data_IF_987148619019
#
_entry.id   IF_987148619019
#
_cell.length_a   1.000
_cell.length_b   1.000
_cell.length_c   1.000
_cell.angle_alpha   90.00
_cell.angle_beta   90.00
_cell.angle_gamma   90.00
#
_symmetry.space_group_name_H-M   'P 1'
#
loop_
_entity.id
_entity.type
_entity.pdbx_description
1 polymer ?
#
# COMPACT_ATOMS: atom_id res chain seq x y z
N UNK A 1 32.27 -50.47 67.15
CA UNK A 1 33.09 -49.74 66.07
C UNK A 1 31.91 -49.13 65.36
N UNK A 2 31.23 -48.02 65.09
CA UNK A 2 30.33 -47.47 64.46
C UNK A 2 31.55 -46.81 63.23
N UNK A 3 31.33 -46.87 61.84
CA UNK A 3 31.18 -46.39 60.95
C UNK A 3 30.29 -45.06 60.49
N UNK A 4 30.22 -44.10 60.88
CA UNK A 4 29.49 -42.85 60.76
C UNK A 4 29.40 -42.50 58.98
N UNK A 5 28.15 -43.20 58.47
CA UNK A 5 28.08 -42.34 56.91
C UNK A 5 27.92 -41.00 56.52
N UNK A 6 28.81 -40.10 56.56
CA UNK A 6 28.16 -38.31 56.12
C UNK A 6 27.59 -38.29 55.17
N UNK A 7 25.89 -38.09 55.41
CA UNK A 7 24.92 -37.87 54.47
C UNK A 7 25.51 -36.19 54.28
N UNK A 8 25.71 -36.17 52.72
CA UNK A 8 25.82 -34.78 51.76
C UNK A 8 24.31 -34.33 51.10
N UNK A 9 23.59 -33.97 52.22
CA UNK A 9 22.25 -33.18 51.32
C UNK A 9 22.63 -32.62 49.91
N UNK A 10 22.39 -32.57 49.16
CA UNK A 10 22.72 -31.82 48.13
C UNK A 10 21.48 -31.54 47.50
N UNK A 11 20.61 -30.47 47.84
CA UNK A 11 19.92 -29.40 47.32
C UNK A 11 19.79 -29.44 45.58
N UNK A 12 19.47 -30.20 44.91
CA UNK A 12 19.36 -30.16 43.30
C UNK A 12 18.54 -28.71 42.88
N UNK A 13 19.14 -27.87 42.86
CA UNK A 13 17.78 -26.44 42.10
C UNK A 13 18.31 -26.60 40.71
N UNK A 14 16.88 -26.56 40.36
CA UNK A 14 16.39 -27.07 39.12
C UNK A 14 17.78 -25.77 38.00
N UNK A 15 18.17 -26.47 36.83
CA UNK A 15 17.98 -26.07 35.46
C UNK A 15 17.56 -27.15 34.07
N UNK A 16 15.71 -27.05 34.65
CA UNK A 16 14.94 -27.18 32.91
C UNK A 16 15.34 -26.32 32.41
N UNK A 17 16.45 -26.87 31.63
CA UNK A 17 16.99 -25.94 29.93
C UNK A 17 15.29 -26.30 29.17
N UNK A 18 14.41 -25.44 29.17
CA UNK A 18 13.84 -25.16 28.60
C UNK A 18 14.46 -25.11 26.53
N UNK A 19 13.87 -26.17 26.19
CA UNK A 19 14.42 -25.81 25.08
C UNK A 19 13.56 -24.64 24.23
N UNK A 20 13.86 -23.65 25.06
CA UNK A 20 13.51 -22.76 23.53
C UNK A 20 14.32 -23.04 22.16
N UNK A 21 13.74 -23.85 21.45
CA UNK A 21 13.79 -23.63 19.45
C UNK A 21 13.98 -22.30 19.82
N UNK A 22 14.88 -21.15 19.52
CA UNK A 22 14.92 -20.13 19.48
C UNK A 22 15.24 -20.49 17.62
N UNK A 23 13.89 -20.87 16.79
CA UNK A 23 14.41 -21.01 15.87
C UNK A 23 15.29 -19.89 15.40
N UNK A 24 16.56 -20.16 14.62
CA UNK A 24 16.99 -19.16 14.02
C UNK A 24 16.58 -18.78 12.75
N UNK A 25 15.70 -17.94 12.49
CA UNK A 25 15.07 -16.87 11.66
C UNK A 25 16.51 -16.17 10.98
N UNK A 26 16.77 -17.26 9.86
CA UNK A 26 17.74 -16.41 8.86
C UNK A 26 16.79 -15.23 8.64
N UNK A 27 17.57 -14.64 8.26
CA UNK A 27 16.94 -13.10 7.78
C UNK A 27 17.64 -13.33 6.16
N UNK A 28 16.04 -12.92 5.60
CA UNK A 28 16.11 -12.69 4.20
C UNK A 28 17.52 -11.84 4.03
N UNK A 29 18.40 -11.99 3.12
CA UNK A 29 19.56 -11.62 2.50
C UNK A 29 18.92 -9.82 2.11
N UNK A 30 19.78 -8.87 2.86
CA UNK A 30 19.00 -7.45 2.61
C UNK A 30 19.08 -7.23 0.80
N UNK A 31 17.95 -7.14 0.57
CA UNK A 31 17.59 -6.97 -0.99
C UNK A 31 17.06 -5.57 -0.87
N UNK A 32 17.90 -5.03 -2.04
CA UNK A 32 17.36 -3.30 -2.06
C UNK A 32 16.76 -3.31 -3.24
N UNK A 33 15.54 -3.04 -2.88
CA UNK A 33 14.30 -3.01 -4.22
C UNK A 33 14.44 -1.87 -4.62
N UNK A 34 14.08 -1.29 -5.74
CA UNK A 34 14.27 0.03 -6.26
C UNK A 34 12.99 0.24 -6.45
N UNK A 35 12.20 1.61 -6.23
CA UNK A 35 11.23 2.33 -5.99
C UNK A 35 10.65 2.25 -7.87
N UNK A 36 9.19 1.94 -7.96
CA UNK A 36 8.64 2.17 -9.24
C UNK A 36 9.00 4.06 -9.74
N UNK A 37 9.43 4.15 -10.37
CA UNK A 37 8.86 5.81 -10.48
C UNK A 37 8.00 5.94 -11.56
N UNK A 38 7.31 7.42 -10.93
CA UNK A 38 5.56 7.73 -10.60
C UNK A 38 5.84 8.46 -12.04
N UNK A 39 5.26 8.24 -13.12
CA UNK A 39 5.69 9.72 -14.19
C UNK A 39 5.15 11.17 -13.33
N UNK A 40 5.19 12.50 -13.70
CA UNK A 40 4.41 13.37 -13.30
C UNK A 40 3.27 13.73 -14.65
N UNK A 41 2.38 13.36 -13.81
CA UNK A 41 1.12 13.55 -15.02
C UNK A 41 0.53 14.79 -14.88
N UNK A 42 0.22 15.70 -15.55
CA UNK A 42 -0.47 17.05 -15.64
C UNK A 42 -1.04 17.41 -16.60
N UNK A 43 -2.18 18.49 -16.31
CA UNK A 43 -2.59 18.92 -17.61
C UNK A 43 -1.83 19.14 -18.85
N UNK A 44 -0.97 19.79 -18.79
CA UNK A 44 0.15 20.33 -19.69
C UNK A 44 0.65 19.30 -20.68
N UNK A 45 0.94 17.98 -19.63
CA UNK A 45 1.51 16.83 -20.64
C UNK A 45 0.55 15.74 -20.94
N UNK A 46 -0.56 15.56 -20.45
CA UNK A 46 -1.51 14.44 -20.92
C UNK A 46 -1.97 14.82 -22.01
N UNK A 47 -1.66 13.73 -23.07
CA UNK A 47 -2.53 13.66 -24.16
C UNK A 47 -3.58 12.43 -24.31
N UNK A 48 -4.79 12.96 -24.36
CA UNK A 48 -6.01 12.47 -24.81
C UNK A 48 -6.26 12.49 -26.05
N UNK A 49 -6.60 11.03 -26.63
CA UNK A 49 -7.15 10.79 -27.87
C UNK A 49 -8.58 11.49 -28.27
N UNK A 50 -8.64 11.26 -29.04
CA UNK A 50 -10.28 11.13 -29.53
C UNK A 50 -11.17 9.70 -29.37
N UNK A 51 -12.05 9.52 -29.49
CA UNK A 51 -12.82 8.19 -29.38
C UNK A 51 -12.93 7.61 -30.63
N UNK A 52 -13.39 8.00 -31.90
CA UNK A 52 -13.42 7.85 -32.83
C UNK A 52 -11.89 7.28 -33.73
N UNK A 53 -10.88 8.00 -32.85
CA UNK A 53 -9.53 7.50 -33.02
C UNK A 53 -9.39 6.36 -32.87
N UNK A 54 -9.75 6.09 -31.20
CA UNK A 54 -9.26 5.07 -30.40
C UNK A 54 -10.51 3.74 -31.52
N UNK A 55 -11.97 4.20 -31.59
CA UNK A 55 -12.04 2.81 -32.30
C UNK A 55 -11.83 2.58 -34.03
N UNK A 56 -11.47 3.47 -34.54
CA UNK A 56 -10.68 3.18 -35.95
C UNK A 56 -9.22 2.30 -35.57
N UNK A 57 -8.81 1.96 -34.78
CA UNK A 57 -7.66 1.13 -33.89
C UNK A 57 -8.02 0.19 -33.45
N UNK A 58 -9.32 -0.28 -33.09
CA UNK A 58 -9.76 -1.35 -32.90
C UNK A 58 -10.32 -2.43 -33.39
N UNK A 59 -10.89 -1.38 -34.49
CA UNK A 59 -11.17 -1.95 -36.19
C UNK A 59 -10.11 -2.71 -36.30
N UNK A 60 -8.79 -2.20 -36.70
CA UNK A 60 -7.92 -3.06 -37.63
C UNK A 60 -7.32 -4.48 -36.92
N UNK A 61 -8.26 -4.81 -36.11
CA UNK A 61 -7.61 -6.40 -35.47
C UNK A 61 -6.41 -6.90 -35.67
N UNK A 62 -5.35 -5.61 -35.80
CA UNK A 62 -3.91 -6.30 -35.72
C UNK A 62 -3.69 -4.92 -34.45
N UNK A 63 -2.67 -5.23 -33.91
CA UNK A 63 -1.59 -4.07 -32.94
C UNK A 63 -1.41 -3.47 -33.91
N UNK A 64 -1.75 -1.91 -33.38
CA UNK A 64 -1.18 -0.50 -33.90
C UNK A 64 -0.37 -0.15 -33.08
N UNK A 65 1.09 -0.14 -33.47
CA UNK A 65 2.19 0.17 -32.40
C UNK A 65 2.53 -0.72 -31.47
N UNK A 66 2.16 -2.06 -31.87
CA UNK A 66 2.70 -3.26 -30.76
C UNK A 66 1.53 -3.19 -29.70
N UNK A 67 0.39 -2.01 -29.68
CA UNK A 67 -0.72 -2.50 -28.77
C UNK A 67 -1.78 -2.90 -29.51
N UNK A 68 -2.41 -3.90 -29.08
CA UNK A 68 -3.95 -3.95 -28.98
C UNK A 68 -5.31 -3.35 -28.59
N UNK A 69 -5.88 -3.07 -29.02
CA UNK A 69 -7.43 -2.41 -28.68
C UNK A 69 -8.69 -3.07 -28.55
N UNK A 70 -9.33 -2.76 -27.78
CA UNK A 70 -10.62 -3.06 -27.49
C UNK A 70 -11.29 -2.32 -27.33
N UNK A 71 -13.13 -1.55 -28.18
CA UNK A 71 -14.11 -1.10 -27.69
C UNK A 71 -14.91 -2.10 -27.30
N UNK A 72 -15.70 -1.13 -26.33
CA UNK A 72 -17.00 -2.27 -25.27
C UNK A 72 -17.76 -0.74 -25.76
N UNK A 73 -19.19 -1.46 -25.23
CA UNK A 73 -20.05 -0.32 -24.96
C UNK A 73 -21.19 -1.08 -23.96
N UNK A 74 -21.51 -0.06 -22.85
CA UNK A 74 -22.53 -0.44 -21.65
C UNK A 74 -24.09 0.61 -21.92
N UNK A 75 -24.39 -0.32 -22.56
CA UNK A 75 -26.32 -0.39 -22.65
C UNK A 75 -26.29 0.67 -21.17
N UNK A 76 -26.63 0.17 -19.89
CA UNK A 76 -27.28 0.85 -18.97
C UNK A 76 -26.64 1.98 -18.34
N UNK A 77 -25.47 2.22 -18.27
CA UNK A 77 -24.73 3.30 -18.12
C UNK A 77 -24.84 4.30 -19.23
N UNK A 78 -24.96 4.19 -20.26
CA UNK A 78 -24.41 5.06 -22.09
C UNK A 78 -23.04 5.23 -21.67
N UNK A 79 -21.81 4.51 -21.83
CA UNK A 79 -20.22 4.53 -21.49
C UNK A 79 -20.27 3.49 -22.68
N UNK A 80 -19.21 4.15 -23.57
CA UNK A 80 -18.21 3.41 -23.88
C UNK A 80 -16.60 3.29 -23.48
N UNK A 81 -15.99 2.21 -23.81
CA UNK A 81 -14.77 1.92 -22.89
C UNK A 81 -13.91 1.25 -24.33
N UNK A 82 -12.51 1.60 -23.96
CA UNK A 82 -11.53 1.51 -24.92
C UNK A 82 -10.92 1.03 -24.10
N UNK A 83 -9.71 -0.03 -24.41
CA UNK A 83 -9.16 -0.88 -23.70
C UNK A 83 -7.67 -0.92 -24.81
N UNK A 84 -6.45 -0.77 -23.50
CA UNK A 84 -5.07 -1.02 -24.86
C UNK A 84 -4.48 -1.78 -23.74
N UNK A 85 -3.94 -2.97 -24.43
CA UNK A 85 -3.50 -4.07 -23.87
C UNK A 85 -2.19 -4.83 -25.08
N UNK A 86 -1.41 -5.25 -24.34
CA UNK A 86 0.13 -5.28 -25.08
C UNK A 86 0.14 -6.85 -25.55
N UNK A 87 -1.01 -7.92 -25.61
CA UNK A 87 -1.25 -8.84 -25.66
C UNK A 87 -2.63 -8.81 -25.84
N UNK A 88 -3.42 -9.39 -26.86
CA UNK A 88 -4.56 -10.06 -27.33
C UNK A 88 -5.38 -10.17 -26.13
N UNK A 89 -4.65 -11.59 -25.54
CA UNK A 89 -5.18 -12.15 -24.43
C UNK A 89 -5.15 -11.28 -22.97
N UNK A 90 -4.51 -10.17 -23.28
CA UNK A 90 -4.32 -9.71 -21.39
C UNK A 90 -5.76 -9.30 -20.60
N UNK A 91 -5.70 -9.90 -19.70
CA UNK A 91 -7.00 -9.63 -19.16
C UNK A 91 -6.73 -8.49 -18.39
N UNK A 92 -5.59 -7.74 -18.20
CA UNK A 92 -5.66 -6.43 -17.35
C UNK A 92 -5.08 -5.88 -18.62
N UNK A 93 -6.27 -4.13 -19.10
CA UNK A 93 -5.68 -3.42 -19.77
C UNK A 93 -4.32 -2.93 -18.86
N UNK A 94 -3.04 -2.23 -20.16
CA UNK A 94 -2.52 -1.35 -19.53
C UNK A 94 -2.81 0.24 -19.48
N UNK A 95 -3.88 0.46 -20.22
CA UNK A 95 -4.94 1.81 -20.28
C UNK A 95 -5.87 1.28 -20.63
N UNK A 96 -7.09 1.91 -19.92
CA UNK A 96 -8.43 1.96 -20.33
C UNK A 96 -9.24 3.55 -20.29
N UNK A 97 -9.82 3.60 -21.40
CA UNK A 97 -10.50 5.31 -21.34
C UNK A 97 -11.74 4.84 -21.89
N UNK A 98 -12.63 5.89 -20.84
CA UNK A 98 -13.96 5.65 -20.86
C UNK A 98 -14.57 7.07 -21.43
N UNK A 99 -15.70 7.16 -21.34
CA UNK A 99 -16.52 8.38 -22.53
C UNK A 99 -17.75 7.61 -22.35
N UNK A 100 -18.51 9.00 -22.11
CA UNK A 100 -19.88 8.89 -21.45
C UNK A 100 -20.46 10.46 -22.14
N UNK A 101 -21.51 9.64 -22.98
CA UNK A 101 -22.03 10.89 -23.87
C UNK A 101 -21.07 10.90 -25.01
N UNK A 102 -20.52 10.48 -25.27
CA UNK A 102 -19.38 10.87 -25.96
C UNK A 102 -18.09 11.71 -25.72
N UNK A 103 -18.06 12.23 -24.51
CA UNK A 103 -17.05 13.37 -23.73
C UNK A 103 -16.54 12.06 -23.29
N UNK A 104 -14.80 12.20 -22.96
CA UNK A 104 -14.21 11.68 -21.88
C UNK A 104 -14.14 11.87 -20.67
N UNK A 105 -14.97 10.40 -19.82
CA UNK A 105 -15.00 10.63 -18.51
C UNK A 105 -13.91 10.03 -17.22
N UNK A 106 -12.80 9.28 -17.62
CA UNK A 106 -12.29 8.92 -17.46
C UNK A 106 -10.81 8.27 -18.24
N UNK A 107 -9.43 8.28 -17.22
CA UNK A 107 -8.47 7.70 -18.17
C UNK A 107 -7.90 6.37 -16.84
N UNK A 108 -7.57 5.09 -16.96
CA UNK A 108 -6.89 4.82 -15.93
C UNK A 108 -5.70 4.39 -16.77
N UNK A 109 -4.45 4.30 -15.97
CA UNK A 109 -3.30 3.51 -16.07
C UNK A 109 -2.39 2.90 -15.06
N UNK A 110 -1.66 1.82 -15.77
CA UNK A 110 -0.79 1.47 -14.92
C UNK A 110 0.34 0.79 -14.99
N UNK A 111 1.07 0.64 -14.23
CA UNK A 111 2.77 0.23 -14.10
C UNK A 111 2.50 -0.70 -12.73
N UNK A 112 3.58 -2.22 -13.36
CA UNK A 112 3.97 -2.66 -12.24
C UNK A 112 5.71 -3.10 -12.17
N UNK A 113 6.00 -2.88 -11.21
CA UNK A 113 7.29 -3.68 -11.21
C UNK A 113 7.60 -4.95 -11.61
N UNK A 114 9.02 -5.09 -12.19
CA UNK A 114 9.75 -5.86 -12.91
C UNK A 114 10.23 -6.86 -11.84
N UNK A 115 9.84 -6.27 -10.49
CA UNK A 115 10.74 -7.10 -9.71
C UNK A 115 9.47 -8.02 -9.27
N UNK A 116 10.34 -9.26 -8.42
CA UNK A 116 9.61 -9.98 -7.80
C UNK A 116 9.93 -10.30 -6.75
N UNK A 117 9.62 -9.86 -5.09
CA UNK A 117 10.17 -10.68 -4.16
C UNK A 117 9.56 -11.97 -3.92
N UNK A 118 10.11 -13.04 -3.44
CA UNK A 118 9.23 -14.16 -3.08
C UNK A 118 9.77 -14.49 -1.57
N UNK A 119 8.52 -14.61 -0.88
CA UNK A 119 8.99 -15.26 0.60
C UNK A 119 9.09 -16.49 0.43
N UNK A 120 10.11 -16.83 1.55
CA UNK A 120 10.57 -18.09 1.55
C UNK A 120 9.54 -18.10 3.38
N UNK A 121 8.45 -18.41 3.79
CA UNK A 121 8.26 -19.45 4.90
C UNK A 121 8.54 -20.48 5.10
N UNK A 122 8.66 -20.60 6.64
CA UNK A 122 8.89 -22.15 6.79
C UNK A 122 7.84 -23.00 6.58
N UNK A 123 6.69 -22.56 6.42
CA UNK A 123 5.63 -23.01 5.55
C UNK A 123 5.34 -23.00 4.23
N UNK A 124 5.75 -24.36 3.36
CA UNK A 124 6.41 -24.57 2.38
C UNK A 124 5.02 -24.31 1.72
N UNK A 125 3.53 -24.44 1.79
CA UNK A 125 2.69 -24.65 1.00
C UNK A 125 1.73 -22.71 1.24
N UNK A 126 3.11 -21.84 1.69
CA UNK A 126 2.71 -20.35 1.24
C UNK A 126 4.02 -18.94 0.76
N UNK A 127 4.32 -19.89 -0.46
CA UNK A 127 5.08 -19.29 -1.08
C UNK A 127 4.29 -17.89 -2.00
N UNK A 128 4.85 -16.84 -1.27
CA UNK A 128 4.08 -15.46 -1.77
C UNK A 128 5.07 -15.05 -2.57
N UNK A 129 4.58 -14.35 -3.90
CA UNK A 129 4.91 -13.62 -4.52
C UNK A 129 4.54 -12.07 -4.32
N UNK A 130 5.42 -10.82 -4.08
CA UNK A 130 5.34 -9.60 -3.71
C UNK A 130 6.22 -8.67 -5.07
N UNK A 131 4.72 -8.44 -5.50
CA UNK A 131 5.23 -6.64 -6.41
C UNK A 131 4.44 -5.44 -6.45
N UNK A 132 5.22 -4.70 -6.35
CA UNK A 132 4.26 -3.18 -6.36
C UNK A 132 3.75 -2.82 -7.45
N UNK A 133 2.54 -2.13 -7.42
CA UNK A 133 2.45 -1.79 -8.94
C UNK A 133 1.51 -0.30 -8.66
N UNK A 134 1.81 0.47 -9.57
CA UNK A 134 0.96 2.27 -9.33
C UNK A 134 0.12 2.01 -10.49
N UNK A 135 -0.93 2.65 -10.14
CA UNK A 135 -2.16 3.56 -11.07
C UNK A 135 -2.00 4.68 -10.93
N UNK A 136 -2.62 5.29 -12.33
CA UNK A 136 -2.69 6.64 -12.72
C UNK A 136 -4.38 6.66 -12.88
N UNK A 137 -5.31 7.11 -12.10
CA UNK A 137 -6.64 7.86 -12.18
C UNK A 137 -6.52 9.01 -12.32
N UNK A 138 -7.55 9.52 -14.09
CA UNK A 138 -7.75 10.43 -14.39
C UNK A 138 -9.11 10.76 -14.40
N UNK A 139 -9.91 11.30 -14.00
CA UNK A 139 -11.13 11.80 -13.73
C UNK A 139 -11.46 13.28 -14.76
N UNK A 140 -12.69 13.27 -15.42
CA UNK A 140 -12.83 14.48 -16.24
C UNK A 140 -14.33 15.18 -15.52
N UNK A 141 -14.41 16.61 -16.05
CA UNK A 141 -15.77 16.87 -15.99
C UNK A 141 -16.50 16.81 -16.98
N UNK A 142 -17.86 16.55 -16.90
CA UNK A 142 -18.93 16.71 -18.12
C UNK A 142 -18.32 17.50 -19.31
N UNK A 143 -17.64 18.91 -19.42
CA UNK A 143 -17.47 19.46 -20.18
C UNK A 143 -16.20 18.88 -20.84
N UNK A 144 -15.07 17.61 -20.82
CA UNK A 144 -14.22 17.17 -20.92
C UNK A 144 -12.90 17.59 -20.53
N UNK A 145 -13.04 18.83 -19.68
CA UNK A 145 -11.68 19.06 -19.40
C UNK A 145 -11.37 18.10 -18.24
N UNK A 146 -10.03 18.05 -17.55
CA UNK A 146 -9.85 17.51 -16.34
C UNK A 146 -10.26 17.95 -15.32
N UNK A 147 -10.41 17.00 -14.26
CA UNK A 147 -11.21 17.27 -12.83
C UNK A 147 -9.88 16.74 -12.01
N UNK A 148 -9.46 15.83 -12.00
CA UNK A 148 -8.24 14.92 -11.40
C UNK A 148 -7.44 14.46 -11.93
N UNK A 149 -5.96 14.34 -11.38
CA UNK A 149 -5.09 13.43 -11.31
C UNK A 149 -4.51 12.72 -10.09
N UNK A 150 -4.46 11.64 -10.37
CA UNK A 150 -4.26 10.90 -8.53
C UNK A 150 -3.82 9.28 -9.17
N UNK A 151 -2.60 9.13 -8.35
CA UNK A 151 -1.75 8.29 -8.55
C UNK A 151 -1.46 7.12 -7.30
N UNK A 152 -1.81 5.80 -7.17
CA UNK A 152 -2.14 5.06 -6.12
C UNK A 152 -1.12 3.59 -6.13
N UNK A 153 -0.61 3.06 -4.97
CA UNK A 153 0.20 2.23 -5.01
C UNK A 153 -0.54 1.02 -4.61
N UNK A 154 -0.27 -0.06 -5.47
CA UNK A 154 -0.67 -1.74 -4.91
C UNK A 154 0.26 -2.57 -4.78
N UNK A 155 0.40 -3.51 -3.94
CA UNK A 155 1.12 -4.42 -3.60
C UNK A 155 0.41 -6.02 -2.68
N UNK A 156 0.79 -6.83 -2.04
CA UNK A 156 0.21 -7.47 -1.32
C UNK A 156 -0.45 -7.05 -0.29
N UNK A 157 -1.97 -7.21 -0.38
CA UNK A 157 -2.86 -6.61 0.49
C UNK A 157 -2.70 -5.46 1.18
N UNK A 158 -1.68 -4.43 0.19
CA UNK A 158 -1.81 -2.80 0.17
C UNK A 158 -2.24 -2.25 -0.54
N UNK A 159 -2.95 -1.98 -0.86
CA UNK A 159 -4.01 -0.92 -1.96
C UNK A 159 -4.30 0.38 -1.98
N UNK A 160 -4.23 0.67 -2.53
CA UNK A 160 -4.81 2.38 -2.82
C UNK A 160 -4.10 3.16 -2.11
N UNK A 161 -2.93 3.08 -1.82
CA UNK A 161 -2.05 3.87 -0.48
C UNK A 161 -1.74 5.36 -1.73
N UNK A 162 -2.10 6.71 -1.43
CA UNK A 162 -1.64 7.52 -2.29
C UNK A 162 0.16 7.60 -3.00
N UNK A 163 0.26 8.21 -4.01
CA UNK A 163 1.58 7.96 -4.34
C UNK A 163 1.60 9.55 -5.43
N UNK A 164 2.97 9.50 -5.29
CA UNK A 164 2.88 10.65 -6.73
C UNK A 164 2.71 12.13 -6.30
N UNK A 165 2.37 12.93 -7.31
CA UNK A 165 1.93 14.25 -7.43
C UNK A 165 0.62 14.02 -7.38
N UNK A 166 -0.44 14.14 -6.86
CA UNK A 166 -1.57 14.52 -7.32
C UNK A 166 -2.11 16.38 -7.64
N UNK A 167 -3.05 16.16 -8.72
CA UNK A 167 -3.64 17.49 -8.99
C UNK A 167 -5.11 17.38 -9.27
N UNK A 168 -5.59 18.80 -8.52
CA UNK A 168 -7.12 18.80 -8.74
C UNK A 168 -7.10 20.09 -9.82
N UNK A 169 -8.60 20.15 -10.44
CA UNK A 169 -8.43 21.43 -11.11
C UNK A 169 -9.32 21.93 -11.34
N UNK A 170 -10.17 22.73 -11.30
CA UNK A 170 -11.46 23.63 -11.78
C UNK A 170 -12.65 23.28 -12.83
N UNK A 171 -13.37 23.65 -13.28
CA UNK A 171 -14.26 23.44 -13.97
C UNK A 171 -13.82 24.08 -15.43
N UNK A 172 -13.05 25.46 -15.15
CA UNK A 172 -12.36 26.15 -15.91
C UNK A 172 -10.95 26.12 -16.48
N UNK A 173 -10.84 24.72 -15.66
CA UNK A 173 -9.28 24.22 -16.12
C UNK A 173 -7.98 25.07 -15.25
N UNK A 174 -8.28 25.76 -13.99
CA UNK A 174 -7.52 26.32 -13.49
C UNK A 174 -7.09 25.42 -12.17
N UNK A 175 -5.50 25.22 -12.00
CA UNK A 175 -5.19 24.56 -10.76
C UNK A 175 -5.62 25.00 -9.51
N UNK A 176 -6.84 23.83 -8.64
CA UNK A 176 -7.28 24.35 -7.61
C UNK A 176 -6.08 23.61 -6.50
N UNK A 177 -5.02 22.76 -6.66
CA UNK A 177 -4.48 22.22 -5.05
C UNK A 177 -3.78 20.96 -5.93
N UNK A 178 -2.37 20.98 -5.23
CA UNK A 178 -1.36 19.64 -5.82
C UNK A 178 -1.00 19.14 -4.25
N UNK A 179 -1.01 18.40 -4.51
CA UNK A 179 -0.15 17.25 -3.28
C UNK A 179 0.39 16.32 -3.78
N UNK A 180 2.11 17.08 -3.54
CA UNK A 180 3.23 15.98 -3.34
C UNK A 180 3.22 14.77 -2.62
N UNK A 181 3.09 13.66 -2.61
CA UNK A 181 3.12 12.85 -1.62
C UNK A 181 4.47 12.15 -1.52
N UNK A 182 5.01 11.92 -2.58
CA UNK A 182 6.42 11.74 -2.57
C UNK A 182 7.07 12.43 -1.78
N UNK A 183 7.35 13.71 -2.09
CA UNK A 183 8.09 14.43 -1.15
C UNK A 183 8.57 14.07 0.45
N UNK A 184 7.21 13.26 0.99
CA UNK A 184 7.13 13.00 1.92
C UNK A 184 8.12 11.92 2.30
N UNK A 185 7.84 11.18 1.13
CA UNK A 185 8.02 9.52 1.10
C UNK A 185 9.87 8.99 0.92
N UNK A 186 10.32 8.58 2.66
CA UNK A 186 11.42 7.63 2.44
C UNK A 186 10.85 6.18 2.09
N UNK A 187 10.51 5.82 2.47
CA UNK A 187 10.04 4.16 2.51
C UNK A 187 9.38 3.71 1.42
N UNK A 188 10.17 2.59 1.00
CA UNK A 188 9.12 2.02 -0.12
C UNK A 188 8.50 1.04 0.08
N UNK A 189 7.59 0.46 -0.59
CA UNK A 189 6.69 -0.75 -0.43
C UNK A 189 7.34 -1.61 0.31
N UNK A 190 8.46 -2.15 -0.39
CA UNK A 190 9.36 -3.11 0.13
C UNK A 190 10.10 -2.94 1.52
N UNK A 191 10.66 -1.59 1.88
CA UNK A 191 11.03 -1.48 3.22
C UNK A 191 9.83 -1.97 3.81
N UNK A 192 9.11 -1.56 3.61
CA UNK A 192 7.55 -2.06 4.94
C UNK A 192 7.30 -3.45 4.89
N UNK A 193 7.16 -4.24 3.64
CA UNK A 193 7.47 -5.54 3.87
C UNK A 193 8.23 -6.29 4.69
N UNK A 194 9.85 -5.47 4.28
CA UNK A 194 10.90 -6.25 5.52
C UNK A 194 10.67 -6.24 6.60
N UNK A 195 10.20 -5.02 7.28
CA UNK A 195 9.78 -4.96 9.19
C UNK A 195 8.84 -6.12 8.70
N UNK A 196 7.63 -5.90 8.15
CA UNK A 196 5.93 -7.14 8.46
C UNK A 196 6.87 -8.28 8.27
N UNK A 197 7.70 -8.47 7.22
CA UNK A 197 8.09 -10.05 7.27
C UNK A 197 9.37 -10.69 8.62
N UNK A 198 10.02 -9.78 8.93
CA UNK A 198 10.94 -9.78 10.25
C UNK A 198 9.68 -10.60 11.33
N UNK A 199 8.59 -10.02 11.58
CA UNK A 199 7.54 -11.05 12.58
C UNK A 199 7.08 -12.47 11.99
N UNK A 200 7.54 -12.74 11.14
CA UNK A 200 7.21 -14.09 10.42
C UNK A 200 4.98 -14.58 10.35
N UNK A 201 4.72 -13.79 10.20
CA UNK A 201 3.42 -13.56 10.14
C UNK A 201 2.95 -13.99 9.02
N UNK A 202 2.18 -14.82 8.13
CA UNK A 202 1.91 -15.36 6.97
C UNK A 202 0.75 -14.55 6.18
N UNK A 203 0.07 -13.35 6.85
CA UNK A 203 -0.78 -12.64 6.55
C UNK A 203 -0.38 -11.01 6.59
N UNK A 204 -0.20 -10.23 5.88
CA UNK A 204 0.51 -9.04 6.01
C UNK A 204 -0.21 -8.14 5.46
N UNK A 205 -0.87 -7.06 6.10
CA UNK A 205 -1.50 -6.08 4.93
C UNK A 205 -0.42 -4.49 5.27
N UNK A 206 -0.64 -3.63 4.48
CA UNK A 206 0.12 -2.55 4.53
C UNK A 206 -0.50 -1.36 4.49
N UNK A 207 -1.07 -0.28 4.85
CA UNK A 207 -1.64 0.69 4.58
C UNK A 207 -1.06 2.43 5.19
N UNK A 208 -1.55 3.23 4.34
CA UNK A 208 -0.70 4.52 4.69
C UNK A 208 -1.75 5.58 5.36
N UNK A 209 -0.99 6.85 6.52
CA UNK A 209 -1.78 8.04 6.31
C UNK A 209 -1.35 8.75 6.51
N UNK A 210 -1.56 9.99 6.37
CA UNK A 210 -1.22 11.34 6.56
C UNK A 210 -1.49 12.47 7.17
N UNK A 211 -0.99 13.36 7.78
CA UNK A 211 -1.58 15.09 8.55
C UNK A 211 -0.92 15.78 7.84
N UNK A 212 -0.95 17.00 8.36
CA UNK A 212 -0.48 18.40 7.99
C UNK A 212 1.28 18.07 8.10
N UNK A 213 1.75 17.39 8.93
CA UNK A 213 2.65 17.24 9.67
C UNK A 213 4.01 16.09 9.42
N UNK A 214 3.16 15.17 9.24
CA UNK A 214 3.52 13.51 8.91
C UNK A 214 2.67 12.73 8.08
N UNK A 215 3.59 11.95 7.59
CA UNK A 215 3.39 10.50 7.20
C UNK A 215 4.07 9.63 7.74
N UNK A 216 3.07 8.36 7.46
CA UNK A 216 3.20 7.10 8.42
C UNK A 216 2.52 6.09 7.48
N UNK A 217 3.08 5.14 8.09
CA UNK A 217 2.55 4.07 7.64
C UNK A 217 1.85 3.11 8.68
N UNK A 218 0.91 2.30 8.50
CA UNK A 218 0.48 1.09 9.02
C UNK A 218 0.87 -0.53 8.69
N UNK A 219 1.15 -1.14 9.29
CA UNK A 219 2.23 -2.72 9.08
C UNK A 219 0.77 -3.28 10.18
N UNK A 220 -0.55 -4.19 9.42
CA UNK A 220 -0.99 -5.29 9.88
C UNK A 220 -0.53 -6.77 9.91
N UNK A 221 -0.49 -7.36 10.66
CA UNK A 221 0.13 -9.03 11.35
C UNK A 221 -0.91 -9.69 11.54
N UNK A 222 -1.59 -10.75 10.73
CA UNK A 222 -2.80 -11.53 11.28
C UNK A 222 -2.12 -13.35 11.05
N UNK A 223 -2.35 -13.86 12.05
CA UNK A 223 -1.84 -14.86 12.31
C UNK A 223 -2.24 -15.92 11.25
N UNK A 224 -2.10 -17.29 11.00
CA UNK A 224 -2.87 -17.79 10.01
C UNK A 224 -3.96 -18.48 10.95
N UNK A 225 -5.22 -18.47 9.96
CA UNK A 225 -6.72 -18.73 10.55
C UNK A 225 -6.72 -20.06 11.49
N UNK A 226 -5.86 -20.87 11.46
CA UNK A 226 -5.72 -22.19 12.25
C UNK A 226 -5.60 -22.23 13.39
N UNK A 227 -4.16 -20.89 13.38
CA UNK A 227 -3.56 -20.60 14.87
C UNK A 227 -4.29 -19.78 15.69
N UNK A 228 -4.64 -20.09 16.76
CA UNK A 228 -5.56 -19.85 17.74
C UNK A 228 -4.99 -18.90 18.91
N UNK A 229 -3.93 -19.19 19.06
CA UNK A 229 -3.04 -18.64 19.68
C UNK A 229 -2.37 -17.52 19.87
N UNK A 230 -1.40 -16.80 18.62
CA UNK A 230 -1.05 -15.96 18.17
C UNK A 230 -2.02 -14.57 18.26
N UNK A 231 -1.14 -13.58 18.22
CA UNK A 231 -2.67 -12.60 18.60
C UNK A 231 -2.11 -11.24 17.10
N UNK A 232 -2.79 -11.39 17.08
CA UNK A 232 -2.87 -10.03 15.60
C UNK A 232 -2.29 -8.68 16.22
N UNK A 233 -1.14 -8.42 15.50
CA UNK A 233 -0.01 -7.09 15.49
C UNK A 233 -0.55 -6.01 14.88
N UNK A 234 -0.76 -4.58 15.46
CA UNK A 234 -0.78 -3.41 14.59
C UNK A 234 0.62 -2.86 14.89
N UNK A 235 1.40 -2.42 13.29
CA UNK A 235 2.44 -1.37 14.03
C UNK A 235 2.22 -0.49 13.42
N UNK A 236 2.60 1.04 13.97
CA UNK A 236 3.03 2.27 12.93
C UNK A 236 4.09 2.42 13.06
N UNK A 237 4.69 3.24 11.51
CA UNK A 237 6.03 3.54 11.13
C UNK A 237 5.69 4.62 11.32
N UNK A 238 6.98 5.46 11.03
CA UNK A 238 7.36 6.94 10.74
C UNK A 238 7.43 6.97 9.23
N UNK A 239 7.30 7.44 8.38
CA UNK A 239 7.62 7.16 6.90
C UNK A 239 8.99 8.21 6.84
N UNK A 240 9.03 8.84 7.51
CA UNK A 240 10.46 9.86 7.21
C UNK A 240 11.93 9.01 7.79
N UNK A 241 11.63 8.60 9.03
CA UNK A 241 12.72 7.99 9.94
C UNK A 241 13.04 6.07 9.80
N UNK A 242 11.21 5.83 9.35
CA UNK A 242 11.28 3.91 9.81
C UNK A 242 11.76 3.67 11.04
N UNK A 243 11.55 4.62 11.84
CA UNK A 243 11.08 3.94 13.36
C UNK A 243 9.91 3.38 13.37
N UNK A 244 9.71 2.78 13.92
CA UNK A 244 8.38 1.50 14.51
C UNK A 244 8.33 2.27 15.97
N UNK A 245 6.88 3.09 15.68
CA UNK A 245 6.50 4.06 16.67
C UNK A 245 5.87 3.48 17.86
N UNK A 246 5.24 2.43 17.48
CA UNK A 246 4.43 1.23 18.37
C UNK A 246 4.30 0.08 17.83
N UNK A 247 4.33 -1.01 18.47
CA UNK A 247 3.73 -2.72 17.90
C UNK A 247 3.30 -3.02 19.19
N UNK A 248 1.63 -2.96 18.39
CA UNK A 248 0.53 -3.24 19.61
C UNK A 248 -0.25 -4.28 19.07
N UNK A 249 -0.99 -5.51 19.92
CA UNK A 249 -1.97 -6.08 19.86
C UNK A 249 -3.37 -5.45 19.89
N UNK A 250 -4.14 -6.22 19.14
CA UNK A 250 -5.75 -5.60 19.18
C UNK A 250 -6.29 -5.35 20.31
N UNK A 251 -5.52 -6.14 21.41
CA UNK A 251 -6.62 -5.72 22.77
C UNK A 251 -5.98 -4.32 23.48
N UNK A 252 -5.24 -4.06 22.50
CA UNK A 252 -4.19 -2.39 23.12
C UNK A 252 -4.73 -1.38 22.17
N UNK A 253 -5.61 -1.83 21.16
CA UNK A 253 -6.06 -0.90 20.29
C UNK A 253 -6.79 -0.06 21.09
N UNK A 254 -7.79 -0.23 21.94
CA UNK A 254 -8.60 0.22 22.65
C UNK A 254 -7.65 2.02 23.16
N UNK A 255 -6.74 1.43 23.14
CA UNK A 255 -5.77 2.74 24.46
C UNK A 255 -5.77 3.70 23.10
N UNK A 256 -5.61 3.65 22.16
CA UNK A 256 -5.54 4.22 20.64
C UNK A 256 -7.06 5.01 20.53
N UNK A 257 -7.94 4.50 20.34
CA UNK A 257 -9.38 5.19 20.53
C UNK A 257 -9.76 6.10 21.67
N UNK A 258 -9.80 5.64 22.64
CA UNK A 258 -9.29 6.57 23.89
C UNK A 258 -8.08 7.90 24.33
N UNK A 259 -7.40 8.08 23.48
CA UNK A 259 -5.62 8.32 23.30
C UNK A 259 -4.88 8.28 25.04
N UNK A 260 -5.43 6.63 25.56
CA UNK A 260 -4.45 6.14 26.66
C UNK A 260 -3.44 5.67 25.82
N UNK A 261 -2.41 6.98 25.59
CA UNK A 261 -1.04 6.50 25.20
C UNK A 261 -0.07 6.67 26.08
N UNK A 262 -0.31 6.49 27.18
CA UNK A 262 0.16 6.29 29.05
C UNK A 262 0.32 4.82 28.96
N UNK A 263 -0.95 4.43 28.24
CA UNK A 263 -1.05 2.81 28.77
C UNK A 263 -0.50 1.58 27.82
N UNK A 264 0.32 2.29 26.66
CA UNK A 264 1.53 1.49 25.54
C UNK A 264 2.32 1.23 25.94
N UNK A 265 3.09 1.60 27.13
CA UNK A 265 4.71 1.64 27.38
C UNK A 265 5.72 2.43 26.54
N UNK A 266 5.13 3.30 25.36
CA UNK A 266 6.12 4.11 24.81
C UNK A 266 7.11 4.40 25.30
N UNK A 267 8.22 4.68 24.32
CA UNK A 267 9.71 5.37 24.44
C UNK A 267 9.07 6.80 24.30
N UNK A 268 9.91 7.63 25.21
CA UNK A 268 9.38 8.79 25.34
C UNK A 268 9.74 9.94 23.96
N UNK A 269 10.15 9.23 22.74
CA UNK A 269 10.24 9.90 22.03
C UNK A 269 8.86 9.50 20.62
N UNK A 270 8.23 8.17 20.84
CA UNK A 270 7.56 8.15 19.94
C UNK A 270 5.87 8.19 21.36
N UNK A 271 5.94 8.58 22.37
CA UNK A 271 4.44 9.30 23.36
C UNK A 271 4.44 10.48 22.32
N UNK A 272 5.63 11.33 22.37
CA UNK A 272 5.98 12.83 21.84
C UNK A 272 5.60 12.77 20.28
N UNK A 273 5.83 12.23 19.36
CA UNK A 273 5.63 11.66 18.33
C UNK A 273 3.65 11.21 18.06
N UNK A 274 3.58 10.70 18.66
CA UNK A 274 1.82 10.21 18.82
C UNK A 274 1.49 11.17 19.21
N UNK A 275 2.02 11.95 20.41
CA UNK A 275 0.64 13.09 21.01
C UNK A 275 0.90 14.27 20.12
N UNK A 276 1.93 14.80 19.32
CA UNK A 276 2.18 15.52 18.06
C UNK A 276 1.35 15.29 16.74
N UNK A 277 1.02 14.09 16.25
CA UNK A 277 0.57 13.49 14.99
C UNK A 277 -0.81 13.67 15.44
N UNK A 278 -1.70 13.36 16.91
CA UNK A 278 -2.91 13.44 16.90
C UNK A 278 -3.31 15.34 16.67
N UNK A 279 -2.35 16.04 17.10
CA UNK A 279 -2.79 17.47 17.01
C UNK A 279 -3.22 18.08 15.51
N UNK A 280 -2.65 17.10 14.78
CA UNK A 280 -3.05 17.49 13.01
C UNK A 280 -4.12 16.96 12.24
N UNK A 281 -4.24 15.84 13.08
CA UNK A 281 -5.29 14.65 12.29
C UNK A 281 -6.25 15.67 11.90
N UNK A 282 -6.08 16.10 10.17
CA UNK A 282 -7.25 16.26 9.64
C UNK A 282 -8.19 14.59 8.74
N UNK A 283 -9.53 15.05 9.69
CA UNK A 283 -9.83 13.98 8.26
C UNK A 283 -9.87 13.46 7.15
N UNK A 284 -9.66 12.64 6.65
CA UNK A 284 -9.41 12.05 4.87
C UNK A 284 -10.67 12.84 3.60
N UNK A 285 -11.33 12.82 4.49
CA UNK A 285 -12.81 13.57 4.21
C UNK A 285 -12.77 14.70 4.14
N UNK A 286 -12.08 15.95 4.71
CA UNK A 286 -11.78 16.86 3.91
C UNK A 286 -10.60 17.20 3.74
N UNK A 287 -9.22 16.55 3.81
CA UNK A 287 -8.15 16.13 3.49
C UNK A 287 -8.23 16.69 1.92
N UNK A 288 -9.23 15.36 1.07
CA UNK A 288 -9.08 15.03 -0.37
C UNK A 288 -10.30 15.43 -0.91
N UNK A 289 -10.91 16.25 -0.27
CA UNK A 289 -12.51 16.74 -0.64
C UNK A 289 -12.50 17.23 -2.23
N UNK A 290 -11.15 17.84 -2.54
CA UNK A 290 -11.06 18.14 -4.09
C UNK A 290 -10.78 17.40 -4.71
N UNK A 291 -10.46 15.92 -4.53
CA UNK A 291 -9.73 14.77 -5.39
C UNK A 291 -10.77 13.84 -5.33
N UNK A 292 -12.24 14.17 -4.73
CA UNK A 292 -13.23 13.23 -4.94
C UNK A 292 -13.61 13.15 -6.33
N UNK A 293 -14.37 11.85 -6.74
CA UNK A 293 -14.97 12.13 -8.34
C UNK A 293 -15.94 12.96 -8.67
N UNK A 294 -16.25 13.49 -9.86
CA UNK A 294 -17.32 14.45 -10.02
C UNK A 294 -18.54 13.18 -10.88
N UNK A 295 -19.62 13.21 -10.25
CA UNK A 295 -20.74 12.11 -10.35
C UNK A 295 -21.87 12.71 -11.51
#
# INVERSE_FOLDING_TARGET
>A
MYKIYRSVFLIGIFSISSFMNAQQKTPNPAQKFSTIKIDDISKENLITPTYETLVSYAKQKQPVNGIFYTATYNQDTNTHSVELKDKADSLVPLISYEFKDGIISSIMTGKRDTQKYTRTTENSGYTQQFSNAIQTQIDFYKNGLIHTIRHFGYGVKASGYPVGIWYAYSEDGTLQKKIDHDSHFRMSFYDLLAIGDSYGFPNIGITRAFNDIHSYWYIFLNPHPEDRTTKEITILVDDKTGQIIYSITNEQQKYLKTKAYDRLNLSKESLEWVLENDKYHIPDEEFYKLFRGYW
#
